data_IF_467731186886
#
_entry.id   IF_467731186886
#
_cell.length_a   1.000
_cell.length_b   1.000
_cell.length_c   1.000
_cell.angle_alpha   90.00
_cell.angle_beta   90.00
_cell.angle_gamma   90.00
#
_symmetry.space_group_name_H-M   'P 1'
#
loop_
_entity.id
_entity.type
_entity.pdbx_description
1 polymer ?
#
# COMPACT_ATOMS: atom_id res chain seq x y z
N UNK A 1 13.35 -9.04 5.72
CA UNK A 1 13.42 -9.57 5.18
C UNK A 1 12.88 -9.43 3.85
N UNK A 2 14.05 -10.01 2.65
CA UNK A 2 14.06 -9.94 1.44
C UNK A 2 13.22 -11.15 0.67
N UNK A 3 12.09 -11.47 0.05
CA UNK A 3 11.41 -12.45 -0.26
C UNK A 3 11.30 -12.04 -1.96
N UNK A 4 11.06 -13.71 -2.09
CA UNK A 4 10.18 -13.87 -3.76
C UNK A 4 9.13 -13.45 -3.81
N UNK A 5 9.13 -13.35 -5.88
CA UNK A 5 7.88 -12.85 -5.85
C UNK A 5 6.50 -13.98 -5.49
N UNK A 6 7.29 -15.24 -5.82
CA UNK A 6 5.97 -16.45 -5.11
C UNK A 6 5.64 -16.12 -3.90
N UNK A 7 6.48 -15.97 -3.02
CA UNK A 7 6.53 -15.73 -1.42
C UNK A 7 5.66 -14.53 -1.29
N UNK A 8 5.86 -13.61 -1.86
CA UNK A 8 4.73 -12.68 -1.91
C UNK A 8 3.33 -12.42 -2.19
N UNK A 9 2.94 -12.96 -3.38
CA UNK A 9 2.04 -13.71 -3.68
C UNK A 9 0.87 -14.18 -2.90
N UNK A 10 1.82 -15.01 -2.00
CA UNK A 10 1.26 -16.36 -1.09
C UNK A 10 0.29 -15.70 -0.26
N UNK A 11 1.70 -14.56 0.60
CA UNK A 11 1.71 -13.94 1.87
C UNK A 11 0.02 -12.75 1.23
N UNK A 12 -0.19 -12.16 -0.01
CA UNK A 12 -1.26 -11.50 -0.49
C UNK A 12 -2.56 -12.46 -0.13
N UNK A 13 -2.11 -13.45 -0.86
CA UNK A 13 -3.81 -14.73 -1.04
C UNK A 13 -3.40 -14.82 -0.11
N UNK A 14 -3.01 -15.51 1.47
CA UNK A 14 -3.48 -15.51 2.58
C UNK A 14 -4.52 -14.92 3.22
N UNK A 15 -4.40 -13.08 2.79
CA UNK A 15 -4.89 -12.43 3.85
C UNK A 15 -6.54 -12.06 3.47
N UNK A 16 -6.96 -11.65 3.79
CA UNK A 16 -8.77 -11.41 3.46
C UNK A 16 -8.83 -9.78 3.89
N UNK A 17 -8.42 -9.05 5.12
CA UNK A 17 -8.66 -7.46 4.87
C UNK A 17 -7.08 -6.64 4.74
N UNK A 18 -6.99 -5.85 3.60
CA UNK A 18 -5.51 -5.35 2.58
C UNK A 18 -5.81 -4.11 3.11
N UNK A 19 -4.56 -2.95 3.57
CA UNK A 19 -4.49 -1.67 3.97
C UNK A 19 -3.13 -1.57 2.37
N UNK A 20 -3.50 -0.92 1.39
CA UNK A 20 -2.71 -0.17 0.41
C UNK A 20 -1.88 0.90 0.73
N UNK A 21 -0.80 1.50 0.82
CA UNK A 21 -0.07 2.98 0.71
C UNK A 21 0.76 2.56 -0.05
N UNK A 22 1.23 4.05 -0.47
CA UNK A 22 2.34 4.65 -1.10
C UNK A 22 2.71 5.64 -0.25
N UNK A 23 4.15 6.92 -1.12
CA UNK A 23 4.40 7.84 -0.64
C UNK A 23 3.82 9.20 -0.07
N UNK A 24 3.98 9.84 0.47
CA UNK A 24 3.56 11.71 0.24
C UNK A 24 4.18 11.87 -0.94
N UNK A 25 3.32 12.67 -1.24
CA UNK A 25 3.33 13.63 -2.91
C UNK A 25 3.14 12.34 -3.58
N UNK A 26 2.26 11.67 -3.62
CA UNK A 26 1.52 10.82 -4.71
C UNK A 26 1.79 11.28 -6.36
N UNK A 27 2.29 10.68 -6.98
CA UNK A 27 2.90 10.47 -8.21
C UNK A 27 1.80 9.48 -9.25
N UNK A 28 1.84 9.29 -10.72
CA UNK A 28 1.47 8.25 -11.56
C UNK A 28 1.86 6.84 -10.86
N UNK A 29 2.92 6.81 -10.77
CA UNK A 29 3.42 5.16 -10.54
C UNK A 29 2.92 4.97 -8.93
N UNK A 30 2.68 5.73 -8.16
CA UNK A 30 2.19 5.54 -6.82
C UNK A 30 0.66 5.01 -6.56
N UNK A 31 -0.34 6.13 -7.49
CA UNK A 31 -1.99 6.39 -7.52
C UNK A 31 -1.94 4.64 -8.33
N UNK A 32 -1.33 4.41 -9.44
CA UNK A 32 -1.45 3.68 -10.68
C UNK A 32 -1.41 1.95 -9.99
N UNK A 33 0.04 1.68 -8.95
CA UNK A 33 -0.05 0.84 -8.73
C UNK A 33 -1.07 0.33 -7.39
N UNK A 34 -0.77 1.45 -6.34
CA UNK A 34 -2.12 1.52 -5.44
C UNK A 34 -3.55 0.88 -5.63
N UNK A 35 -4.14 1.44 -6.90
CA UNK A 35 -5.24 1.49 -7.16
C UNK A 35 -5.91 0.48 -7.90
N UNK A 36 -4.29 -0.32 -8.64
CA UNK A 36 -4.58 -1.27 -9.38
C UNK A 36 -4.65 -2.28 -9.23
N UNK A 37 -3.77 -2.62 -7.79
CA UNK A 37 -3.92 -3.85 -7.26
C UNK A 37 -5.21 -3.49 -6.00
N UNK A 38 -5.92 -2.46 -5.55
CA UNK A 38 -6.99 -2.20 -5.02
C UNK A 38 -8.02 -3.21 -6.08
N UNK A 39 -8.04 -2.77 -6.95
CA UNK A 39 -8.83 -3.19 -7.67
C UNK A 39 -8.79 -4.60 -8.07
N UNK A 40 -7.90 -5.48 -8.29
CA UNK A 40 -7.62 -6.64 -8.88
C UNK A 40 -8.17 -7.41 -7.28
N UNK A 41 -7.12 -7.04 -6.12
CA UNK A 41 -7.65 -7.47 -4.77
C UNK A 41 -9.44 -7.31 -4.30
N UNK A 42 -10.06 -6.63 -5.21
CA UNK A 42 -11.16 -6.92 -4.78
C UNK A 42 -12.18 -7.86 -5.44
N UNK A 43 -12.00 -7.50 -6.74
CA UNK A 43 -11.97 -8.85 -7.77
C UNK A 43 -12.18 -10.02 -8.00
N UNK A 44 -11.13 -10.10 -6.99
CA UNK A 44 -10.73 -11.70 -5.98
C UNK A 44 -11.66 -11.95 -4.34
N UNK A 45 -12.40 -11.08 -4.32
CA UNK A 45 -13.20 -11.11 -2.86
C UNK A 45 -12.62 -10.28 -1.79
N UNK A 46 -11.60 -10.12 -1.88
CA UNK A 46 -11.23 -9.56 -0.26
C UNK A 46 -11.24 -7.71 -0.03
N UNK A 47 -11.16 -7.71 1.23
CA UNK A 47 -11.35 -6.18 1.75
C UNK A 47 -10.37 -5.36 1.54
N UNK A 48 -10.35 -4.29 0.18
CA UNK A 48 -8.35 -3.81 -0.18
C UNK A 48 -9.50 -2.49 0.07
N UNK A 49 -8.25 -1.44 0.56
CA UNK A 49 -8.70 0.06 0.81
C UNK A 49 -7.20 0.74 0.94
N UNK A 50 -6.97 1.83 0.24
CA UNK A 50 -6.06 2.12 0.30
C UNK A 50 -5.78 3.64 0.84
N UNK A 51 -4.84 3.75 1.58
CA UNK A 51 -4.80 5.15 2.26
C UNK A 51 -3.67 5.91 1.90
N UNK A 52 -3.74 7.05 1.69
CA UNK A 52 -2.31 7.65 1.20
C UNK A 52 -2.44 9.45 1.64
N UNK A 53 -1.51 9.76 2.85
CA UNK A 53 -1.27 10.62 3.68
C UNK A 53 -0.81 12.05 3.14
N UNK A 54 -1.32 12.46 2.13
CA UNK A 54 -1.49 13.83 1.42
C UNK A 54 -2.95 14.06 0.25
N UNK A 55 -2.59 15.18 -0.34
CA UNK A 55 -3.72 15.11 -1.08
C UNK A 55 -3.47 14.88 -2.45
N UNK A 56 -4.00 14.43 -3.14
CA UNK A 56 -4.23 13.85 -4.67
C UNK A 56 -4.23 14.95 -5.88
N UNK A 57 -3.53 15.00 -6.92
CA UNK A 57 -3.22 15.77 -7.88
C UNK A 57 -4.09 15.19 -8.94
N UNK A 58 -5.20 16.47 -8.81
CA UNK A 58 -6.36 16.89 -9.85
C UNK A 58 -6.03 16.11 -10.93
N UNK A 59 -4.70 15.81 -12.17
CA UNK A 59 -4.33 15.27 -13.23
C UNK A 59 -4.99 13.84 -13.00
N UNK A 60 -4.89 13.28 -11.71
CA UNK A 60 -5.52 11.84 -12.33
C UNK A 60 -7.16 11.42 -11.61
N UNK A 61 -7.78 12.61 -11.82
CA UNK A 61 -8.87 12.15 -11.61
C UNK A 61 -9.63 11.19 -12.55
N UNK A 62 -9.00 11.56 -13.53
CA UNK A 62 -9.53 10.35 -14.51
C UNK A 62 -9.49 8.54 -14.72
N UNK A 63 -8.99 8.25 -13.45
CA UNK A 63 -8.26 7.27 -12.90
C UNK A 63 -9.66 6.40 -12.05
N UNK A 64 -9.98 5.26 -12.61
CA UNK A 64 -11.01 4.36 -12.12
C UNK A 64 -11.28 4.55 -10.46
N UNK A 65 -11.47 4.53 -9.13
CA UNK A 65 -11.17 4.16 -8.10
C UNK A 65 -10.52 5.53 -7.18
N UNK A 66 -10.14 6.42 -8.09
CA UNK A 66 -9.31 7.71 -7.46
C UNK A 66 -10.70 8.15 -5.70
N UNK A 67 -11.69 8.41 -6.51
CA UNK A 67 -12.52 8.58 -5.17
C UNK A 67 -12.30 7.78 -3.91
N UNK A 68 -11.74 6.75 -3.98
CA UNK A 68 -11.36 5.58 -3.12
C UNK A 68 -10.66 5.57 -2.61
N UNK A 69 -9.91 6.79 -2.80
CA UNK A 69 -8.49 6.81 -1.44
C UNK A 69 -8.59 7.26 -0.61
N UNK A 70 -8.49 7.15 0.53
CA UNK A 70 -8.54 8.16 1.87
C UNK A 70 -7.54 8.45 2.03
N UNK A 71 -7.78 9.40 3.09
CA UNK A 71 -6.32 9.57 3.76
C UNK A 71 -6.76 9.84 5.47
N UNK A 72 -5.82 9.20 6.12
CA UNK A 72 -5.92 8.83 7.39
C UNK A 72 -6.50 9.87 8.31
N UNK A 73 -6.79 9.65 9.12
CA UNK A 73 -7.60 10.38 9.99
C UNK A 73 -6.96 10.87 11.43
N UNK A 74 -6.57 11.91 11.62
CA UNK A 74 -5.54 11.91 12.82
C UNK A 74 -6.91 11.57 14.17
N UNK A 75 -5.85 10.58 14.81
CA UNK A 75 -6.45 9.86 15.84
C UNK A 75 -6.75 8.61 15.39
N UNK A 76 -7.15 8.12 14.46
CA UNK A 76 -7.66 6.78 14.21
C UNK A 76 -6.56 5.88 13.78
N UNK A 77 -6.86 4.48 14.61
CA UNK A 77 -5.92 3.59 14.31
C UNK A 77 -6.85 2.69 13.42
N UNK A 78 -6.46 2.00 12.45
CA UNK A 78 -6.93 1.48 11.35
C UNK A 78 -6.07 -0.40 11.29
N UNK A 79 -7.27 -1.35 11.24
CA UNK A 79 -6.52 -2.69 11.41
C UNK A 79 -6.82 -3.66 9.78
N UNK A 80 -6.09 -4.38 9.80
CA UNK A 80 -5.75 -5.46 8.57
C UNK A 80 -5.11 -6.36 8.53
N UNK A 81 -5.58 -7.52 8.08
CA UNK A 81 -4.04 -8.45 8.07
C UNK A 81 -3.13 -8.60 7.28
N UNK A 82 -2.68 -7.89 6.46
CA UNK A 82 -2.14 -7.16 5.71
C UNK A 82 -1.55 -5.45 5.71
N UNK A 83 -0.56 -5.03 5.66
CA UNK A 83 -0.52 -3.65 4.87
C UNK A 83 0.20 -3.65 4.14
N UNK A 84 0.56 -3.13 2.71
CA UNK A 84 1.07 -3.54 1.53
C UNK A 84 1.48 -2.06 1.39
N UNK A 85 2.71 -1.54 1.26
CA UNK A 85 3.24 -0.47 0.81
C UNK A 85 4.08 -0.37 0.15
N UNK A 86 3.56 0.10 -1.18
CA UNK A 86 4.32 0.30 -2.64
C UNK A 86 4.90 1.62 -3.00
N UNK A 87 6.10 0.84 -3.90
CA UNK A 87 6.85 2.23 -4.93
C UNK A 87 7.77 3.53 -3.53
N UNK A 88 7.87 2.49 -2.59
CA UNK A 88 8.58 3.49 -1.70
C UNK A 88 8.63 2.60 -0.24
N UNK A 89 10.16 2.93 0.25
CA UNK A 89 9.98 2.72 1.59
C UNK A 89 9.51 2.87 2.95
N UNK A 90 9.01 2.44 4.01
CA UNK A 90 7.96 2.64 4.64
C UNK A 90 8.17 3.84 5.58
N UNK A 91 9.49 4.37 5.58
CA UNK A 91 9.27 5.75 6.42
C UNK A 91 8.85 7.21 5.53
N UNK A 92 8.20 6.83 4.21
CA UNK A 92 8.30 7.62 3.53
C UNK A 92 6.31 8.01 3.16
N UNK A 93 5.52 7.00 4.27
CA UNK A 93 4.28 7.19 3.58
C UNK A 93 3.60 8.03 4.59
N UNK A 94 4.22 9.00 4.92
CA UNK A 94 3.34 9.93 6.33
C UNK A 94 3.09 9.04 7.67
N UNK A 95 1.81 9.37 7.97
CA UNK A 95 1.42 8.65 9.14
C UNK A 95 0.66 7.32 8.88
N UNK A 96 0.71 6.83 7.49
CA UNK A 96 -0.21 5.41 7.54
C UNK A 96 0.27 4.50 7.98
N UNK A 97 2.03 3.96 8.25
CA UNK A 97 2.53 3.19 8.74
C UNK A 97 2.30 3.25 10.21
N UNK A 98 2.27 3.88 11.02
CA UNK A 98 2.18 4.50 12.09
C UNK A 98 0.65 4.11 12.47
N UNK A 99 -0.50 4.40 11.92
CA UNK A 99 -1.60 3.96 11.72
C UNK A 99 -2.63 3.07 12.08
N UNK A 100 -1.38 1.92 11.30
CA UNK A 100 -2.26 0.82 10.98
C UNK A 100 -1.95 -0.34 11.55
N UNK A 101 -2.92 -0.96 12.52
CA UNK A 101 -2.41 -2.16 13.22
C UNK A 101 -2.55 -3.51 12.73
N UNK A 102 -1.68 -4.13 11.99
CA UNK A 102 -1.45 -5.18 11.01
C UNK A 102 -0.99 -6.15 11.15
N UNK A 103 -1.13 -7.65 10.56
CA UNK A 103 -0.59 -8.84 11.52
C UNK A 103 0.80 -9.09 10.56
N UNK A 104 0.62 -8.27 9.24
CA UNK A 104 1.96 -8.22 8.23
C UNK A 104 2.25 -7.06 7.49
N UNK A 105 3.01 -6.67 7.49
CA UNK A 105 3.63 -5.77 6.68
C UNK A 105 4.62 -6.27 5.32
N UNK A 106 4.10 -5.85 4.18
CA UNK A 106 4.90 -6.26 2.79
C UNK A 106 5.17 -4.95 2.28
N UNK A 107 6.67 -4.57 2.08
CA UNK A 107 6.79 -3.72 0.64
C UNK A 107 7.18 -4.21 -0.22
N UNK A 108 6.85 -3.73 -1.08
CA UNK A 108 7.27 -3.64 -2.67
C UNK A 108 7.26 -2.36 -3.21
N UNK A 109 8.80 -2.66 -3.81
CA UNK A 109 9.63 -2.11 -4.23
C UNK A 109 10.14 -1.88 -5.08
N UNK A 110 10.89 -0.88 -6.15
CA UNK A 110 11.96 -0.94 -7.12
C UNK A 110 13.03 0.12 -6.74
N UNK A 111 12.98 1.12 -6.42
CA UNK A 111 14.53 1.19 -5.59
C UNK A 111 15.53 0.78 -5.07
N UNK A 112 16.61 0.81 -5.33
CA UNK A 112 17.67 0.49 -4.83
C UNK A 112 18.25 1.11 -3.63
N UNK A 113 17.11 2.53 -2.90
CA UNK A 113 17.41 3.41 -2.22
C UNK A 113 16.86 2.99 -0.44
N UNK A 114 16.09 1.61 -1.26
CA UNK A 114 15.05 1.14 -0.37
C UNK A 114 15.69 0.88 1.04
N UNK A 115 15.42 1.55 1.98
CA UNK A 115 16.36 1.18 3.36
C UNK A 115 15.99 -0.48 4.09
N UNK A 116 15.14 -1.36 3.31
CA UNK A 116 15.09 -2.54 3.65
C UNK A 116 14.05 -2.89 5.35
N UNK A 117 13.75 -2.29 5.93
CA UNK A 117 12.88 -1.93 7.13
C UNK A 117 12.35 -3.18 7.59
N UNK A 118 11.72 -3.26 6.17
CA UNK A 118 9.71 -3.72 6.00
C UNK A 118 10.08 -4.95 6.79
N UNK A 119 8.70 -5.54 7.66
CA UNK A 119 9.24 -7.32 7.64
C UNK A 119 9.27 -8.16 6.54
N UNK A 120 8.31 -7.68 5.51
CA UNK A 120 8.42 -8.40 4.19
C UNK A 120 8.93 -7.68 3.12
N UNK A 121 9.73 -7.81 2.56
CA UNK A 121 10.26 -7.11 1.33
C UNK A 121 10.74 -7.44 0.15
N UNK A 122 9.56 -7.38 -0.83
CA UNK A 122 9.85 -7.71 -2.34
C UNK A 122 10.59 -6.42 -2.98
N UNK A 123 11.63 -6.24 -3.53
CA UNK A 123 12.67 -5.61 -4.22
C UNK A 123 13.26 -6.16 -5.76
N UNK A 124 12.33 -5.22 -6.77
CA UNK A 124 12.29 -5.50 -8.06
C UNK A 124 13.53 -5.17 -8.63
#
# INVERSE_FOLDING_TARGET
MKITLDEAAKIIGDAQTIILTSHIRPDGDSIGSTLGLMHYLRAQGKDARVLIDDDLPRIFKVLPGLEMIERPAEGVRYTADLLIVCDVELKRTGNVVSSVDAVRVLNIDHHVTNDEEAEYLYLN
#
